data_IF_269256895649
#
_entry.id   IF_269256895649
#
_cell.length_a   1.000
_cell.length_b   1.000
_cell.length_c   1.000
_cell.angle_alpha   90.00
_cell.angle_beta   90.00
_cell.angle_gamma   90.00
#
_symmetry.space_group_name_H-M   'P 1'
#
loop_
_entity.id
_entity.type
_entity.pdbx_description
1 polymer ?
#
# COMPACT_ATOMS: atom_id res chain seq x y z
N UNK A 1 0.11 3.58 6.91
CA UNK A 1 -0.82 4.54 6.94
C UNK A 1 -0.87 5.66 6.08
N UNK A 2 -1.97 6.42 5.71
CA UNK A 2 -2.08 7.38 4.26
C UNK A 2 -1.78 8.69 4.49
N UNK A 3 -0.76 9.73 4.26
CA UNK A 3 0.04 10.75 4.08
C UNK A 3 -0.58 12.05 2.70
N UNK A 4 -0.27 13.23 2.81
CA UNK A 4 -0.36 13.90 1.94
C UNK A 4 0.46 13.87 1.21
N UNK A 5 0.67 13.86 -0.31
CA UNK A 5 2.07 14.03 -0.94
C UNK A 5 2.65 15.22 -0.96
N UNK A 6 2.49 16.27 -0.07
CA UNK A 6 3.15 17.38 -0.12
C UNK A 6 4.11 17.55 0.50
N UNK A 7 5.17 17.77 -0.10
CA UNK A 7 6.76 18.06 0.06
C UNK A 7 7.62 16.71 -0.16
N UNK A 8 8.70 16.26 0.51
CA UNK A 8 9.82 15.44 0.26
C UNK A 8 9.07 14.03 1.12
N UNK A 9 9.20 12.74 0.55
CA UNK A 9 9.10 11.30 1.65
C UNK A 9 9.95 11.99 2.60
N UNK A 10 8.69 11.40 3.93
CA UNK A 10 8.69 11.58 5.09
C UNK A 10 9.96 10.22 5.66
N UNK A 11 10.93 10.79 6.40
CA UNK A 11 12.02 9.52 6.64
C UNK A 11 11.90 8.89 7.94
N UNK A 12 11.13 9.63 8.81
CA UNK A 12 10.54 9.30 10.46
C UNK A 12 8.88 8.91 10.39
N UNK A 13 8.45 8.21 11.61
CA UNK A 13 7.36 9.16 12.11
C UNK A 13 6.79 10.19 12.24
N UNK A 14 7.26 10.52 13.18
CA UNK A 14 7.33 12.22 13.40
C UNK A 14 7.13 12.78 12.27
N UNK A 15 8.16 12.72 11.51
CA UNK A 15 7.71 13.82 9.99
C UNK A 15 6.48 13.61 9.11
N UNK A 16 6.25 11.93 9.45
CA UNK A 16 5.09 11.51 8.65
C UNK A 16 3.47 12.15 9.38
N UNK A 17 3.53 11.95 10.64
CA UNK A 17 2.53 12.35 11.68
C UNK A 17 1.78 13.36 11.50
N UNK A 18 2.38 14.67 11.43
CA UNK A 18 1.40 15.79 10.97
C UNK A 18 0.87 15.68 8.88
N UNK A 19 1.27 15.03 8.68
CA UNK A 19 0.79 14.81 7.12
C UNK A 19 -0.08 13.68 7.04
N UNK A 20 -0.70 12.77 8.03
CA UNK A 20 -1.52 11.74 8.01
C UNK A 20 -2.88 12.25 7.31
N UNK A 21 -3.55 11.58 6.48
CA UNK A 21 -5.22 12.35 5.97
C UNK A 21 -5.81 11.33 7.08
N UNK A 22 -7.09 12.36 7.07
CA UNK A 22 -8.26 12.28 7.84
C UNK A 22 -8.93 10.98 7.34
N UNK A 23 -8.62 10.73 6.33
CA UNK A 23 -9.24 10.19 5.58
C UNK A 23 -8.74 8.84 4.69
N UNK A 24 -9.10 7.46 4.29
CA UNK A 24 -8.59 6.78 2.87
C UNK A 24 -9.33 7.14 1.90
N UNK A 25 -9.43 8.11 1.82
CA UNK A 25 -9.89 8.32 0.40
C UNK A 25 -9.07 9.09 -0.61
N UNK A 26 -8.84 8.53 -1.76
CA UNK A 26 -8.03 8.96 -2.78
C UNK A 26 -8.40 8.92 -4.26
N UNK A 27 -7.85 9.60 -5.57
CA UNK A 27 -8.66 9.54 -6.62
C UNK A 27 -7.30 8.96 -7.76
N UNK A 28 -8.51 8.52 -8.57
CA UNK A 28 -7.39 7.81 -9.55
C UNK A 28 -6.68 8.93 -10.02
N UNK A 29 -5.44 8.64 -10.64
CA UNK A 29 -4.24 9.26 -11.07
C UNK A 29 -3.77 10.16 -10.13
N UNK A 30 -4.41 10.54 -8.87
CA UNK A 30 -3.81 11.48 -7.86
C UNK A 30 -2.54 10.78 -7.11
N UNK A 31 -1.55 11.30 -7.03
CA UNK A 31 -0.94 10.56 -5.80
C UNK A 31 -1.02 10.95 -4.13
N UNK A 32 -1.17 9.86 -3.58
CA UNK A 32 -1.30 9.71 -2.48
C UNK A 32 0.25 9.02 -1.74
N UNK A 33 0.74 9.24 -0.37
CA UNK A 33 2.08 8.25 0.13
C UNK A 33 1.60 7.76 1.42
N UNK A 34 1.88 6.27 0.97
CA UNK A 34 1.78 4.87 1.75
C UNK A 34 3.40 4.79 2.69
N UNK A 35 2.86 5.40 3.90
CA UNK A 35 3.51 5.37 5.61
C UNK A 35 3.68 3.66 6.25
N UNK A 36 4.56 3.54 6.67
CA UNK A 36 4.26 1.86 7.64
C UNK A 36 5.98 2.18 8.75
N UNK A 37 5.60 1.62 9.54
CA UNK A 37 6.64 1.11 10.57
C UNK A 37 6.56 -0.27 10.52
N UNK A 38 8.15 -0.65 10.60
CA UNK A 38 7.87 -2.15 10.99
C UNK A 38 8.81 -2.26 12.18
N UNK A 39 8.63 -2.92 13.45
CA UNK A 39 9.28 -3.39 14.52
C UNK A 39 9.75 -4.56 14.78
N UNK A 40 11.19 -4.62 15.28
CA UNK A 40 11.90 -6.11 15.34
C UNK A 40 12.71 -6.71 14.26
N UNK A 41 13.10 -5.61 13.36
CA UNK A 41 14.02 -5.74 11.95
C UNK A 41 15.61 -5.60 12.85
N UNK A 42 15.98 -6.96 12.44
CA UNK A 42 17.39 -7.27 13.13
C UNK A 42 18.21 -6.39 11.71
N UNK A 43 19.48 -6.04 12.03
CA UNK A 43 21.02 -5.73 11.21
C UNK A 43 21.11 -6.40 10.10
N UNK A 44 20.95 -6.19 9.36
CA UNK A 44 21.46 -6.65 7.98
C UNK A 44 20.18 -8.05 7.69
N UNK A 45 18.80 -7.95 8.29
CA UNK A 45 18.23 -8.75 7.60
C UNK A 45 17.74 -7.97 6.32
N UNK A 46 17.31 -8.50 4.84
CA UNK A 46 15.92 -8.12 4.13
C UNK A 46 15.05 -8.65 4.41
N UNK A 47 14.01 -7.50 3.84
CA UNK A 47 12.66 -8.07 3.82
C UNK A 47 11.94 -7.64 2.70
N UNK A 48 11.42 -8.63 1.70
CA UNK A 48 10.47 -8.24 0.60
C UNK A 48 9.55 -7.38 1.35
N UNK A 49 9.42 -6.38 0.52
CA UNK A 49 7.68 -5.72 0.89
C UNK A 49 7.12 -5.67 -0.80
N UNK A 50 5.39 -5.99 -0.24
CA UNK A 50 4.67 -5.66 -1.36
C UNK A 50 3.22 -4.89 -1.05
N UNK A 51 3.33 -4.62 -2.28
CA UNK A 51 2.01 -3.58 -2.11
C UNK A 51 1.08 -4.07 -2.95
N UNK A 52 -0.18 -4.26 -3.10
CA UNK A 52 -0.75 -4.90 -3.41
C UNK A 52 -2.60 -4.37 -3.49
N UNK A 53 -3.13 -4.07 -4.59
CA UNK A 53 -4.45 -3.01 -4.35
C UNK A 53 -5.70 -4.29 -5.12
N UNK A 54 -6.67 -4.32 -4.43
CA UNK A 54 -7.96 -5.35 -4.66
C UNK A 54 -8.99 -4.78 -4.59
N UNK A 55 -10.04 -5.17 -5.09
CA UNK A 55 -11.16 -5.01 -5.40
C UNK A 55 -11.86 -5.16 -3.84
N UNK A 56 -12.45 -4.21 -2.74
CA UNK A 56 -12.79 -4.86 -1.78
C UNK A 56 -14.35 -5.86 -1.95
N UNK A 57 -14.83 -5.79 -2.82
CA UNK A 57 -16.26 -6.47 -3.17
C UNK A 57 -15.75 -6.56 -5.05
N UNK A 58 -15.66 -7.82 -5.37
CA UNK A 58 -15.57 -8.29 -6.43
C UNK A 58 -16.63 -8.70 -6.96
N UNK A 59 -17.58 -8.76 -6.26
CA UNK A 59 -18.89 -9.65 -6.89
C UNK A 59 -19.71 -8.14 -7.40
N UNK A 60 -20.17 -6.64 -7.36
CA UNK A 60 -20.04 -5.74 -8.06
C UNK A 60 -19.51 -5.48 -9.08
N UNK A 61 -18.18 -5.38 -9.33
CA UNK A 61 -17.32 -5.50 -10.70
C UNK A 61 -17.34 -6.11 -11.37
N UNK A 62 -18.12 -7.94 -11.04
CA UNK A 62 -18.24 -8.72 -12.01
C UNK A 62 -19.84 -8.48 -12.66
N UNK A 63 -20.45 -7.84 -12.15
CA UNK A 63 -21.36 -7.48 -12.43
C UNK A 63 -21.22 -6.20 -13.80
N UNK A 64 -20.57 -5.61 -13.59
CA UNK A 64 -20.27 -4.35 -14.56
C UNK A 64 -19.90 -5.02 -15.90
N UNK A 65 -18.50 -6.21 -15.71
CA UNK A 65 -17.75 -6.71 -16.90
C UNK A 65 -18.44 -8.07 -17.54
N UNK A 66 -19.60 -8.41 -17.27
CA UNK A 66 -20.03 -9.92 -17.56
C UNK A 66 -20.80 -9.70 -19.18
N UNK A 67 -20.32 -8.75 -20.10
CA UNK A 67 -20.37 -8.80 -21.10
C UNK A 67 -19.76 -8.64 -22.48
N UNK A 68 -17.69 -8.86 -21.55
CA UNK A 68 -16.83 -9.43 -22.16
C UNK A 68 -15.81 -9.52 -21.45
N UNK A 69 -15.79 -11.42 -21.26
CA UNK A 69 -14.64 -11.97 -21.03
C UNK A 69 -14.09 -12.48 -19.48
N UNK A 70 -13.99 -13.69 -19.47
CA UNK A 70 -13.69 -14.63 -18.33
C UNK A 70 -12.10 -14.66 -18.09
N UNK A 71 -11.66 -13.51 -17.45
CA UNK A 71 -10.42 -13.38 -16.98
C UNK A 71 -10.51 -12.92 -15.38
N UNK A 72 -9.80 -13.77 -14.65
CA UNK A 72 -9.96 -13.28 -13.27
C UNK A 72 -9.20 -11.91 -13.49
N UNK A 73 -9.47 -10.93 -12.83
CA UNK A 73 -9.05 -9.39 -12.78
C UNK A 73 -7.62 -9.73 -12.05
N UNK A 74 -6.41 -9.01 -12.89
CA UNK A 74 -5.50 -8.65 -12.56
C UNK A 74 -5.93 -7.52 -11.65
N UNK A 75 -5.04 -7.67 -10.59
CA UNK A 75 -4.44 -6.66 -9.47
C UNK A 75 -4.66 -5.75 -9.52
N UNK A 76 -5.48 -4.48 -9.39
CA UNK A 76 -4.96 -3.25 -10.50
C UNK A 76 -3.44 -2.32 -9.62
N UNK A 77 -3.26 -2.65 -9.06
CA UNK A 77 -1.99 -2.14 -8.55
C UNK A 77 -1.33 -3.64 -7.90
N UNK A 78 -0.06 -3.68 -8.35
CA UNK A 78 0.78 -4.95 -7.52
C UNK A 78 2.63 -4.23 -8.09
N UNK A 79 2.92 -4.24 -7.02
CA UNK A 79 4.33 -3.74 -6.85
C UNK A 79 5.01 -4.40 -5.58
N UNK A 80 6.23 -5.29 -5.88
CA UNK A 80 7.21 -6.05 -4.47
C UNK A 80 8.65 -5.62 -5.09
N UNK A 81 9.28 -5.33 -4.25
CA UNK A 81 11.14 -4.90 -4.01
C UNK A 81 11.35 -5.84 -2.85
N UNK A 82 12.44 -5.78 -2.52
CA UNK A 82 13.71 -5.99 -1.82
C UNK A 82 13.72 -4.76 -1.01
N UNK A 83 14.07 -5.17 0.41
CA UNK A 83 14.24 -3.80 1.45
C UNK A 83 15.14 -3.87 1.88
N UNK A 84 16.72 -3.45 2.11
CA UNK A 84 17.78 -3.54 3.27
C UNK A 84 17.25 -3.23 4.39
N UNK A 85 17.59 -4.18 5.50
CA UNK A 85 17.08 -4.25 7.16
C UNK A 85 18.22 -2.62 7.26
N UNK A 86 17.71 -2.16 8.71
CA UNK A 86 18.14 -1.03 9.17
C UNK A 86 19.77 -1.39 9.52
N UNK A 87 20.72 -0.80 9.38
CA UNK A 87 22.02 -0.57 9.80
C UNK A 87 22.27 -0.53 11.24
N UNK A 88 20.91 -0.01 12.08
CA UNK A 88 21.32 0.19 13.60
C UNK A 88 19.89 -1.12 14.12
N UNK A 89 19.85 -1.97 14.92
CA UNK A 89 18.64 -2.41 15.82
C UNK A 89 17.46 -1.36 16.01
N UNK A 90 16.62 -1.70 15.70
CA UNK A 90 15.64 -0.97 15.97
C UNK A 90 14.12 -1.00 15.31
N UNK A 91 13.72 0.25 15.06
CA UNK A 91 12.06 0.40 14.16
C UNK A 91 12.81 0.98 12.80
N UNK A 92 11.74 0.70 11.56
CA UNK A 92 12.49 1.38 10.12
C UNK A 92 10.77 1.70 10.16
N UNK A 93 10.53 3.10 9.68
CA UNK A 93 9.81 3.87 9.17
C UNK A 93 10.38 4.20 7.43
N UNK A 94 9.29 3.68 6.98
CA UNK A 94 8.89 3.49 5.46
C UNK A 94 7.75 4.47 4.79
N UNK A 95 8.26 5.42 3.73
CA UNK A 95 7.05 5.28 2.97
C UNK A 95 7.51 5.58 1.21
N UNK A 96 6.41 5.32 0.66
CA UNK A 96 6.45 5.17 -1.00
C UNK A 96 5.03 6.21 -1.27
N UNK A 97 5.45 6.89 -2.32
CA UNK A 97 4.46 7.79 -3.36
C UNK A 97 3.78 6.74 -3.82
N UNK A 98 2.36 6.80 -4.51
CA UNK A 98 1.65 5.76 -5.02
C UNK A 98 1.02 6.49 -5.91
N UNK A 99 0.73 5.99 -7.28
CA UNK A 99 -0.60 6.95 -8.21
C UNK A 99 -1.41 5.87 -8.39
N UNK A 100 -2.50 5.38 -8.34
CA UNK A 100 -3.06 4.63 -8.80
C UNK A 100 -3.68 4.90 -10.49
N UNK A 101 -3.55 3.52 -11.05
CA UNK A 101 -3.83 3.45 -12.48
C UNK A 101 -5.23 4.00 -12.60
N UNK A 102 -5.39 4.18 -13.67
CA UNK A 102 -7.66 4.64 -14.28
C UNK A 102 -8.43 3.46 -13.91
N UNK A 103 -8.85 3.58 -12.65
CA UNK A 103 -9.83 2.58 -11.98
C UNK A 103 -10.77 3.29 -11.20
N UNK A 104 -12.53 2.34 -11.69
CA UNK A 104 -13.55 2.75 -11.22
C UNK A 104 -13.10 3.22 -10.03
N UNK A 105 -14.49 4.51 -9.64
CA UNK A 105 -14.89 4.91 -8.26
C UNK A 105 -15.42 3.68 -7.43
N UNK A 106 -14.90 3.47 -6.23
CA UNK A 106 -15.66 2.17 -5.52
C UNK A 106 -14.62 1.94 -4.03
N UNK A 107 -14.74 0.90 -3.77
CA UNK A 107 -14.17 0.11 -2.52
C UNK A 107 -13.06 -0.66 -2.68
N UNK A 108 -11.92 -0.48 -2.56
CA UNK A 108 -10.29 -0.89 -2.80
C UNK A 108 -9.83 -1.94 -1.27
N UNK A 109 -9.30 -2.83 -1.16
CA UNK A 109 -8.40 -3.06 -0.21
C UNK A 109 -6.91 -2.26 -0.42
N UNK A 110 -6.25 -1.94 0.23
CA UNK A 110 -4.95 -1.95 0.15
C UNK A 110 -4.11 -2.36 1.00
N UNK A 111 -3.01 -3.63 0.22
CA UNK A 111 -2.32 -4.76 1.29
C UNK A 111 -0.81 -4.37 1.12
N UNK A 112 -0.20 -4.32 2.52
CA UNK A 112 0.85 -4.01 2.62
C UNK A 112 1.41 -5.37 3.28
N UNK A 113 2.32 -6.02 2.58
CA UNK A 113 2.95 -7.88 2.25
C UNK A 113 3.98 -6.91 2.81
N UNK A 114 4.66 -7.44 4.42
CA UNK A 114 6.12 -7.76 4.73
C UNK A 114 6.32 -8.76 4.61
N UNK A 115 7.65 -9.68 4.08
CA UNK A 115 7.78 -10.87 4.28
C UNK A 115 9.54 -10.75 4.69
N UNK A 116 9.57 -11.53 5.69
CA UNK A 116 11.28 -11.94 6.34
C UNK A 116 11.59 -13.51 5.91
N UNK A 117 12.57 -13.38 5.84
CA UNK A 117 13.14 -14.68 5.96
C UNK A 117 13.30 -15.65 7.07
N UNK A 118 12.44 -16.98 7.04
CA UNK A 118 12.07 -17.41 7.98
C UNK A 118 11.18 -17.25 9.11
N UNK A 119 10.37 -15.97 8.87
CA UNK A 119 9.01 -16.08 9.55
C UNK A 119 7.97 -16.20 8.44
N UNK A 120 6.76 -15.91 9.27
CA UNK A 120 5.45 -15.93 8.42
C UNK A 120 5.34 -14.65 7.87
N UNK A 121 4.69 -14.24 6.38
CA UNK A 121 4.59 -12.78 6.08
C UNK A 121 3.36 -12.14 6.74
N UNK A 122 3.54 -10.84 7.45
CA UNK A 122 2.75 -10.12 7.90
C UNK A 122 1.73 -9.32 6.81
N UNK A 123 0.71 -9.38 6.38
CA UNK A 123 -0.31 -8.25 5.71
C UNK A 123 -0.74 -7.52 6.82
N UNK A 124 -1.02 -6.22 6.11
CA UNK A 124 -1.81 -4.96 6.86
C UNK A 124 -2.42 -4.32 5.63
N UNK A 125 -4.10 -4.80 6.43
CA UNK A 125 -4.79 -4.05 4.88
C UNK A 125 -5.60 -2.88 5.19
N UNK A 126 -5.58 -1.83 4.52
CA UNK A 126 -6.38 -0.39 4.62
C UNK A 126 -7.18 -0.39 3.79
N UNK A 127 -8.45 -0.53 3.94
CA UNK A 127 -9.76 0.34 3.41
C UNK A 127 -9.44 1.67 2.75
N UNK A 128 -9.43 1.74 1.11
CA UNK A 128 -9.28 2.67 0.22
C UNK A 128 -10.70 3.51 -0.07
N UNK A 129 -10.97 4.34 -0.34
CA UNK A 129 -12.24 5.09 -1.12
C UNK A 129 -11.95 5.25 -2.27
N UNK A 130 -12.12 5.00 -3.67
CA UNK A 130 -11.70 5.46 -4.66
C UNK A 130 -12.92 6.22 -5.45
N UNK A 131 -12.35 7.61 -5.53
CA UNK A 131 -13.45 9.08 -5.76
C UNK A 131 -13.01 8.89 -7.43
N UNK A 132 -13.96 9.81 -8.23
CA UNK A 132 -14.04 10.42 -9.68
C UNK A 132 -12.80 11.11 -9.71
#
# INVERSE_FOLDING_TARGET
MLLDPAGDLPESLDEALPRVLGSTRVRSGEPFVAGWEVYGLQTGESAIVGITMQDANPGLLARATQFLRLTTPEAPLELSWEEAGPDELGTVFRAIALTLPEVEAGEYDLILTVQLPGRSPIDVTTRLTVEE
#
